data_IF_383112806618
#
_entry.id   IF_383112806618
#
_cell.length_a   1.000
_cell.length_b   1.000
_cell.length_c   1.000
_cell.angle_alpha   90.00
_cell.angle_beta   90.00
_cell.angle_gamma   90.00
#
_symmetry.space_group_name_H-M   'P 1'
#
loop_
_entity.id
_entity.type
_entity.pdbx_description
1 polymer ?
#
# COMPACT_ATOMS: atom_id res chain seq x y z
N UNK A 1 -10.45 26.19 26.23
CA UNK A 1 -11.55 25.53 25.18
C UNK A 1 -11.37 26.16 24.10
N UNK A 2 -10.37 25.32 23.65
CA UNK A 2 -10.23 25.03 21.75
C UNK A 2 -11.36 24.56 21.13
N UNK A 3 -11.82 25.90 20.31
CA UNK A 3 -12.89 25.58 19.55
C UNK A 3 -12.61 24.20 19.06
N UNK A 4 -14.00 23.08 18.98
CA UNK A 4 -13.93 22.01 18.14
C UNK A 4 -13.41 22.06 17.19
N UNK A 5 -12.38 21.28 16.57
CA UNK A 5 -11.80 21.15 15.20
C UNK A 5 -12.82 20.67 14.31
N UNK A 6 -13.79 21.37 13.63
CA UNK A 6 -14.90 20.83 12.97
C UNK A 6 -14.45 19.86 12.30
N UNK A 7 -14.96 17.91 12.41
CA UNK A 7 -13.94 16.73 11.98
C UNK A 7 -13.44 17.22 10.36
N UNK A 8 -12.71 17.26 10.07
CA UNK A 8 -12.10 17.50 8.30
C UNK A 8 -12.96 16.43 7.94
N UNK A 9 -13.40 16.58 6.62
CA UNK A 9 -14.51 15.96 6.46
C UNK A 9 -14.15 15.65 4.81
N UNK A 10 -14.27 14.39 4.95
CA UNK A 10 -13.46 13.80 3.52
C UNK A 10 -14.51 14.04 2.06
N UNK A 11 -13.42 14.94 1.09
CA UNK A 11 -14.07 15.49 -0.73
C UNK A 11 -13.69 13.91 -1.24
N UNK A 12 -14.32 13.28 -2.00
CA UNK A 12 -13.98 11.94 -2.89
C UNK A 12 -14.45 12.69 -4.15
N UNK A 13 -13.94 12.88 -4.91
CA UNK A 13 -13.77 13.51 -6.31
C UNK A 13 -13.83 12.12 -7.43
N UNK A 14 -14.77 11.94 -8.37
CA UNK A 14 -14.76 10.71 -9.40
C UNK A 14 -13.55 11.15 -10.49
N UNK A 15 -13.24 10.39 -10.91
CA UNK A 15 -11.89 10.27 -11.81
C UNK A 15 -12.28 9.28 -12.77
N UNK A 16 -12.48 9.50 -14.25
CA UNK A 16 -12.45 8.73 -15.28
C UNK A 16 -10.87 8.29 -15.95
N UNK A 17 -10.69 6.96 -15.25
CA UNK A 17 -8.91 6.45 -15.39
C UNK A 17 -8.40 6.19 -16.79
N UNK A 18 -7.87 6.64 -17.07
CA UNK A 18 -7.15 5.76 -18.33
C UNK A 18 -6.67 4.74 -18.75
N UNK A 19 -6.05 4.50 -17.24
CA UNK A 19 -5.46 3.19 -17.40
C UNK A 19 -5.52 2.93 -15.56
N UNK A 20 -6.09 1.53 -14.85
CA UNK A 20 -5.55 1.27 -13.71
C UNK A 20 -4.44 0.26 -12.93
N UNK A 21 -3.63 -0.21 -14.16
CA UNK A 21 -3.00 -1.29 -14.17
C UNK A 21 -1.87 -0.31 -13.89
N UNK A 22 -1.00 -0.21 -12.67
CA UNK A 22 0.50 0.28 -12.89
C UNK A 22 2.01 -0.53 -12.61
N UNK A 23 3.09 -0.03 -13.19
CA UNK A 23 4.38 -1.47 -12.98
C UNK A 23 5.06 -0.94 -12.67
N UNK A 24 6.27 -1.52 -11.85
CA UNK A 24 7.17 -0.99 -11.06
C UNK A 24 8.44 -2.41 -11.24
N UNK A 25 9.44 -2.12 -11.50
CA UNK A 25 11.11 -2.47 -11.66
C UNK A 25 11.57 -2.75 -10.23
N UNK A 26 11.12 -2.63 -8.88
CA UNK A 26 11.45 -2.83 -7.75
C UNK A 26 11.89 -4.04 -7.43
N UNK A 27 13.67 -4.60 -7.07
CA UNK A 27 13.72 -5.74 -6.46
C UNK A 27 13.63 -5.52 -4.92
N UNK A 28 12.58 -4.97 -4.60
CA UNK A 28 12.63 -4.94 -3.11
C UNK A 28 11.04 -5.39 -2.49
N UNK A 29 9.90 -5.14 -3.69
CA UNK A 29 8.67 -5.82 -3.64
C UNK A 29 8.28 -6.75 -4.34
N UNK A 30 7.90 -8.31 -4.15
CA UNK A 30 7.81 -9.30 -4.56
C UNK A 30 6.50 -9.21 -5.43
N UNK A 31 6.07 -8.29 -6.23
CA UNK A 31 5.00 -7.77 -7.23
C UNK A 31 5.45 -6.80 -8.40
N UNK A 32 4.86 -6.69 -10.08
CA UNK A 32 5.35 -6.16 -10.97
C UNK A 32 4.17 -5.00 -10.68
N UNK A 33 2.85 -6.01 -10.94
CA UNK A 33 1.84 -5.33 -11.07
C UNK A 33 1.03 -4.57 -10.00
N UNK A 34 0.19 -3.37 -9.86
CA UNK A 34 -0.33 -3.11 -9.01
C UNK A 34 -1.50 -2.32 -9.43
N UNK A 35 -2.81 -2.25 -8.86
CA UNK A 35 -4.05 -1.32 -8.58
C UNK A 35 -3.95 -0.71 -7.59
N UNK A 36 -4.05 0.74 -7.64
CA UNK A 36 -4.48 2.05 -6.92
C UNK A 36 -6.00 2.31 -7.00
N UNK A 37 -6.98 1.52 -6.46
CA UNK A 37 -8.90 2.19 -6.94
C UNK A 37 -8.74 4.03 -6.43
N UNK A 38 -8.12 4.04 -5.52
CA UNK A 38 -7.71 5.32 -5.10
C UNK A 38 -7.09 6.16 -4.98
N UNK A 39 -6.74 7.59 -4.82
CA UNK A 39 -5.57 8.18 -5.02
C UNK A 39 -5.86 9.27 -3.40
N UNK A 40 -4.82 8.82 -2.81
CA UNK A 40 -5.44 9.63 -0.80
C UNK A 40 -5.48 8.39 -0.31
N UNK A 41 -5.61 9.10 0.73
CA UNK A 41 -6.38 7.82 2.25
C UNK A 41 -6.45 8.49 3.36
N UNK A 42 -8.00 8.07 3.23
CA UNK A 42 -8.64 8.44 4.87
C UNK A 42 -7.85 8.23 5.72
N UNK A 43 -7.00 6.59 5.91
CA UNK A 43 -6.37 6.38 7.15
C UNK A 43 -5.23 6.94 7.98
N UNK A 44 -4.99 8.33 7.02
CA UNK A 44 -4.19 9.56 7.64
C UNK A 44 -2.59 9.15 8.43
N UNK A 45 -2.24 8.07 7.97
CA UNK A 45 -0.92 7.85 8.43
C UNK A 45 0.24 8.96 8.31
N UNK A 46 0.46 9.04 9.45
CA UNK A 46 1.40 10.37 9.72
C UNK A 46 3.01 9.68 8.99
N UNK A 47 3.06 8.35 8.85
CA UNK A 47 4.64 7.72 8.14
C UNK A 47 4.13 7.59 6.55
N UNK A 48 3.05 7.73 6.17
CA UNK A 48 2.50 7.49 4.91
C UNK A 48 3.54 7.69 3.26
N UNK A 49 4.36 7.01 3.29
CA UNK A 49 5.14 7.25 1.73
C UNK A 49 4.67 7.74 0.76
N UNK A 50 3.47 7.38 0.66
CA UNK A 50 2.12 7.87 -0.07
C UNK A 50 2.32 9.59 -0.78
N UNK A 51 2.33 9.81 0.36
CA UNK A 51 1.46 11.42 0.55
C UNK A 51 1.93 11.94 -0.59
N UNK A 52 3.29 11.77 -1.15
CA UNK A 52 4.01 13.11 -1.70
C UNK A 52 3.59 12.46 -3.04
N UNK A 53 2.51 11.65 -3.42
CA UNK A 53 2.11 11.74 -4.38
C UNK A 53 0.34 11.99 -4.95
N UNK A 54 0.26 13.39 -4.19
CA UNK A 54 -1.14 13.86 -4.27
C UNK A 54 -0.32 15.27 -4.51
N UNK A 55 1.12 15.77 -4.71
CA UNK A 55 1.40 17.16 -4.97
C UNK A 55 1.34 17.00 -7.11
N UNK A 56 1.12 15.88 -7.25
CA UNK A 56 0.99 15.83 -8.79
C UNK A 56 -0.56 16.18 -8.86
N UNK A 57 -1.96 16.29 -8.62
CA UNK A 57 -2.68 16.45 -8.36
C UNK A 57 -3.36 18.10 -7.82
N UNK A 58 -2.13 18.74 -7.88
CA UNK A 58 -2.30 19.78 -7.51
C UNK A 58 -2.71 19.98 -5.52
N UNK A 59 -2.52 19.26 -4.82
CA UNK A 59 -2.83 18.91 -3.52
C UNK A 59 -1.75 18.88 -2.61
N UNK A 60 -1.56 19.34 -1.39
CA UNK A 60 -1.10 19.27 -0.33
C UNK A 60 -0.70 17.96 0.19
N UNK A 61 0.25 17.34 0.00
CA UNK A 61 0.91 15.80 0.64
C UNK A 61 0.71 15.44 2.31
N UNK A 62 0.07 17.03 3.00
CA UNK A 62 -0.19 17.17 4.40
C UNK A 62 -1.73 16.28 4.37
N UNK A 63 -2.29 17.61 4.57
CA UNK A 63 -4.07 17.06 5.34
C UNK A 63 -5.31 16.35 3.83
N UNK A 64 -4.44 17.69 2.69
CA UNK A 64 -5.23 16.96 1.72
C UNK A 64 -5.14 15.87 1.03
N UNK A 65 -4.16 15.05 1.52
CA UNK A 65 -3.78 13.68 1.26
C UNK A 65 -4.85 12.27 1.71
N UNK A 66 -5.36 13.03 3.23
CA UNK A 66 -6.36 12.48 3.72
C UNK A 66 -7.95 12.86 3.43
N UNK A 67 -8.07 13.92 3.40
CA UNK A 67 -9.03 14.55 2.96
C UNK A 67 -10.17 14.76 1.27
N UNK A 68 -9.01 15.00 0.87
CA UNK A 68 -9.53 15.60 -0.62
C UNK A 68 -8.28 13.95 -1.93
N UNK A 69 -9.82 12.91 -1.68
CA UNK A 69 -9.35 11.86 -2.31
C UNK A 69 -10.33 11.94 -3.77
N UNK A 70 -9.70 10.97 -4.36
CA UNK A 70 -10.30 11.00 -5.82
C UNK A 70 -10.22 9.02 -6.43
N UNK A 71 -11.60 9.03 -6.28
CA UNK A 71 -11.71 7.29 -6.73
C UNK A 71 -11.86 7.55 -8.34
N UNK A 72 -11.30 6.20 -8.87
CA UNK A 72 -11.42 5.86 -10.23
C UNK A 72 -12.13 4.94 -10.72
N UNK A 73 -13.50 5.69 -10.69
CA UNK A 73 -14.63 5.50 -10.89
C UNK A 73 -15.18 4.24 -11.80
N UNK A 74 -14.34 4.17 -13.09
CA UNK A 74 -14.36 3.44 -13.72
C UNK A 74 -13.11 2.32 -14.09
N UNK A 75 -12.53 2.51 -12.71
CA UNK A 75 -11.63 0.79 -12.43
C UNK A 75 -11.89 -0.37 -13.19
N UNK A 76 -12.93 -0.60 -12.82
CA UNK A 76 -13.10 -2.04 -13.20
C UNK A 76 -13.40 -2.16 -14.60
N UNK A 77 -13.90 -1.15 -15.37
CA UNK A 77 -14.23 -1.46 -16.98
C UNK A 77 -12.82 -1.23 -17.44
N UNK A 78 -11.66 -0.47 -17.24
CA UNK A 78 -10.79 -0.33 -17.11
C UNK A 78 -10.08 -0.98 -17.39
N UNK A 79 -9.97 -2.29 -15.83
CA UNK A 79 -9.27 -3.21 -16.08
C UNK A 79 -9.85 -4.13 -16.77
N UNK A 80 -11.07 -4.58 -17.13
CA UNK A 80 -11.56 -5.52 -17.66
C UNK A 80 -10.86 -5.05 -19.26
N UNK A 81 -11.04 -3.85 -19.87
CA UNK A 81 -10.07 -3.37 -21.27
C UNK A 81 -8.57 -4.26 -21.65
N UNK A 82 -8.01 -3.88 -20.32
CA UNK A 82 -6.35 -3.71 -19.93
C UNK A 82 -6.19 -5.26 -19.79
N UNK A 83 -7.07 -5.88 -19.49
CA UNK A 83 -7.05 -7.51 -19.47
C UNK A 83 -7.41 -8.42 -20.62
N UNK A 84 -7.94 -7.59 -21.54
CA UNK A 84 -8.62 -8.88 -22.76
C UNK A 84 -7.68 -8.18 -24.15
N UNK A 85 -6.78 -7.40 -23.44
CA UNK A 85 -5.43 -7.11 -24.46
C UNK A 85 -5.01 -8.74 -24.95
N UNK A 86 -4.39 -8.50 -26.49
CA UNK A 86 -3.85 -9.57 -27.27
C UNK A 86 -2.75 -9.64 -26.69
N UNK A 87 -1.90 -10.87 -26.16
CA UNK A 87 -0.76 -10.99 -25.63
C UNK A 87 -0.62 -10.63 -24.36
N UNK A 88 -1.65 -10.18 -23.45
CA UNK A 88 -1.83 -9.95 -21.78
C UNK A 88 -1.03 -11.48 -21.17
N UNK A 89 0.11 -11.51 -20.75
CA UNK A 89 0.76 -12.10 -19.46
C UNK A 89 -0.15 -11.91 -18.36
N UNK A 90 -0.81 -12.79 -17.47
CA UNK A 90 -1.38 -13.20 -16.56
C UNK A 90 0.15 -13.16 -15.35
N UNK A 91 -0.06 -12.67 -14.52
CA UNK A 91 0.66 -12.43 -13.16
C UNK A 91 0.15 -11.85 -12.24
N UNK A 92 0.27 -12.42 -10.43
CA UNK A 92 -0.30 -11.94 -9.44
C UNK A 92 -0.15 -10.21 -9.42
N UNK A 93 -1.44 -9.51 -9.52
CA UNK A 93 -1.64 -8.31 -9.44
C UNK A 93 -1.69 -7.59 -8.05
N UNK A 94 -1.28 -6.98 -7.49
CA UNK A 94 -1.15 -6.56 -5.89
C UNK A 94 -2.47 -5.70 -5.84
N UNK A 95 -3.09 -5.69 -5.10
CA UNK A 95 -4.10 -4.46 -4.78
C UNK A 95 -3.69 -3.16 -3.23
N UNK A 96 -3.58 -2.30 -3.47
CA UNK A 96 -3.19 -1.43 -2.48
C UNK A 96 -1.69 -1.38 -1.66
N UNK A 97 -1.28 -0.97 -3.02
CA UNK A 97 0.51 -0.81 -2.67
C UNK A 97 0.53 0.57 -2.10
N UNK A 98 0.09 1.47 -2.93
CA UNK A 98 -0.05 2.80 -2.47
C UNK A 98 -1.12 3.66 -1.90
N UNK A 99 -2.48 3.35 -2.04
CA UNK A 99 -3.32 3.87 -0.85
C UNK A 99 -4.37 2.42 -0.62
N UNK A 100 -4.89 2.42 0.80
CA UNK A 100 -5.80 1.51 1.36
C UNK A 100 -6.92 1.46 0.43
N UNK A 101 -7.13 -0.09 0.15
CA UNK A 101 -8.31 -0.36 -0.63
C UNK A 101 -9.59 -0.59 -0.01
N UNK A 102 -9.11 -0.58 0.97
CA UNK A 102 -10.42 -0.80 2.43
C UNK A 102 -10.32 0.04 3.37
N UNK A 103 -10.45 1.35 2.95
CA UNK A 103 -10.19 2.76 3.44
C UNK A 103 -11.70 3.30 3.72
N UNK A 104 -12.34 4.01 4.90
CA UNK A 104 -13.77 4.10 5.38
C UNK A 104 -15.04 4.34 3.41
N UNK A 105 -13.84 5.26 2.81
CA UNK A 105 -14.56 5.20 1.54
C UNK A 105 -14.88 4.13 0.64
N UNK A 106 -14.33 2.97 0.35
CA UNK A 106 -14.61 1.45 0.15
C UNK A 106 -16.49 1.55 0.33
N UNK A 107 -16.80 1.58 1.82
CA UNK A 107 -17.69 1.59 2.18
C UNK A 107 -19.11 1.20 1.19
N UNK A 108 -19.08 2.64 0.61
CA UNK A 108 -20.08 3.42 -0.42
C UNK A 108 -19.28 2.97 -2.00
N UNK A 109 -18.15 3.23 -2.00
CA UNK A 109 -17.34 2.87 -3.68
C UNK A 109 -17.93 1.50 -4.03
N UNK A 110 -17.15 0.64 -3.38
CA UNK A 110 -17.48 -1.32 -2.99
C UNK A 110 -16.43 -1.10 -4.89
N UNK A 111 -15.36 -0.34 -4.95
CA UNK A 111 -14.47 -0.31 -6.25
C UNK A 111 -13.50 -1.95 -6.31
N UNK A 112 -12.98 -1.78 -4.61
CA UNK A 112 -12.07 -2.85 -4.49
C UNK A 112 -13.00 -4.19 -4.69
N UNK A 113 -14.07 -4.18 -4.08
CA UNK A 113 -15.48 -5.68 -4.55
C UNK A 113 -15.64 -5.95 -5.65
N UNK A 114 -16.11 -4.97 -6.36
CA UNK A 114 -16.25 -5.23 -7.95
C UNK A 114 -14.81 -5.39 -8.13
N UNK A 115 -13.58 -5.13 -8.54
CA UNK A 115 -12.11 -5.74 -8.77
C UNK A 115 -12.37 -6.85 -8.49
N UNK A 116 -12.64 -7.50 -7.54
CA UNK A 116 -12.15 -8.51 -6.91
C UNK A 116 -13.54 -10.06 -7.71
N UNK A 117 -14.81 -9.08 -7.57
CA UNK A 117 -15.18 -9.92 -8.76
C UNK A 117 -15.16 -10.31 -10.03
N UNK A 118 -14.31 -9.02 -10.33
CA UNK A 118 -13.78 -9.92 -12.05
C UNK A 118 -12.35 -10.83 -11.84
N UNK A 119 -11.85 -10.12 -10.86
CA UNK A 119 -10.70 -11.39 -10.84
C UNK A 119 -11.09 -12.68 -10.64
N UNK A 120 -12.31 -13.07 -9.46
CA UNK A 120 -13.10 -14.37 -9.99
C UNK A 120 -13.51 -14.65 -11.40
N UNK A 121 -14.32 -14.24 -11.85
CA UNK A 121 -14.74 -14.14 -12.77
C UNK A 121 -13.84 -14.84 -14.50
N UNK A 122 -12.85 -13.92 -14.21
CA UNK A 122 -11.50 -14.09 -15.38
C UNK A 122 -10.50 -15.43 -14.49
N UNK A 123 -10.91 -15.63 -13.60
CA UNK A 123 -9.38 -16.78 -12.33
C UNK A 123 -8.25 -16.08 -12.57
N UNK A 124 -8.13 -14.09 -12.39
CA UNK A 124 -6.83 -13.98 -12.41
C UNK A 124 -6.41 -13.66 -10.81
N UNK A 125 -5.11 -14.29 -10.62
CA UNK A 125 -4.63 -14.13 -9.34
C UNK A 125 -4.57 -12.70 -9.06
N UNK A 126 -4.53 -12.54 -7.51
CA UNK A 126 -5.00 -11.34 -6.99
C UNK A 126 -4.29 -11.05 -5.33
N UNK A 127 -3.25 -10.21 -4.96
CA UNK A 127 -2.65 -10.04 -3.54
C UNK A 127 -3.40 -9.13 -3.15
N UNK A 128 -3.84 -9.00 -1.54
CA UNK A 128 -4.09 -7.43 -0.64
C UNK A 128 -3.75 -7.34 0.06
N UNK A 129 -3.66 -6.21 0.38
CA UNK A 129 -2.59 -5.29 1.47
C UNK A 129 -3.84 -4.45 2.38
N UNK A 130 -3.88 -4.08 3.40
CA UNK A 130 -5.04 -3.24 4.24
C UNK A 130 -4.53 -2.97 5.42
N UNK A 131 -5.08 -2.21 6.09
CA UNK A 131 -5.05 -1.72 7.50
C UNK A 131 -5.89 -1.68 8.19
N UNK A 132 -7.58 -2.27 7.38
CA UNK A 132 -9.04 -1.80 7.66
C UNK A 132 -9.53 -3.24 7.83
N UNK A 133 -10.48 -3.70 8.74
CA UNK A 133 -11.15 -4.72 8.73
C UNK A 133 -12.08 -5.13 8.11
N UNK A 134 -12.76 -3.91 7.17
CA UNK A 134 -13.38 -3.72 6.06
C UNK A 134 -13.21 -4.81 4.78
N UNK A 135 -12.42 -5.20 5.10
CA UNK A 135 -11.61 -6.62 4.22
C UNK A 135 -12.86 -7.68 4.59
N UNK A 136 -13.27 -7.94 5.19
CA UNK A 136 -14.44 -9.15 5.90
C UNK A 136 -15.70 -9.15 4.99
N UNK A 137 -15.97 -7.69 4.78
CA UNK A 137 -17.33 -7.77 3.84
C UNK A 137 -17.46 -8.40 2.77
N UNK A 138 -16.20 -8.90 1.84
CA UNK A 138 -16.05 -9.06 0.77
C UNK A 138 -15.07 -10.46 0.75
N UNK A 139 -15.27 -11.51 2.39
CA UNK A 139 -15.33 -12.74 2.62
C UNK A 139 -15.75 -13.90 1.70
N UNK A 140 -17.08 -13.46 1.05
CA UNK A 140 -17.65 -14.03 0.19
C UNK A 140 -16.52 -14.23 -1.16
N UNK A 141 -16.26 -13.69 -1.84
CA UNK A 141 -15.46 -13.31 -2.75
C UNK A 141 -13.91 -14.18 -2.78
N UNK A 142 -13.18 -13.78 -1.31
CA UNK A 142 -12.04 -13.93 -0.95
C UNK A 142 -12.05 -15.26 -0.72
N UNK A 143 -12.77 -16.19 -0.34
CA UNK A 143 -12.79 -17.27 0.22
C UNK A 143 -13.00 -18.08 -1.27
N UNK A 144 -14.14 -17.66 -2.21
CA UNK A 144 -14.50 -18.52 -3.36
C UNK A 144 -12.95 -18.72 -4.51
N UNK A 145 -12.16 -17.22 -4.35
CA UNK A 145 -11.07 -16.77 -4.64
C UNK A 145 -9.84 -17.85 -3.94
N UNK A 146 -9.58 -17.89 -2.67
CA UNK A 146 -8.82 -18.99 -2.12
C UNK A 146 -8.88 -20.07 -2.21
N UNK A 147 -10.36 -20.88 -2.37
CA UNK A 147 -10.46 -22.35 -3.19
C UNK A 147 -9.93 -22.35 -4.14
N UNK A 148 -9.94 -21.75 -4.92
CA UNK A 148 -8.72 -21.29 -6.38
C UNK A 148 -7.85 -21.23 -6.17
N UNK A 149 -6.94 -21.35 -5.16
CA UNK A 149 -5.83 -20.85 -5.00
C UNK A 149 -4.98 -19.33 -5.79
N UNK A 150 -6.18 -18.60 -5.69
CA UNK A 150 -5.91 -17.22 -6.79
C UNK A 150 -6.20 -16.02 -5.89
N UNK A 151 -6.05 -15.81 -4.57
CA UNK A 151 -5.98 -15.16 -3.48
C UNK A 151 -5.08 -15.12 -2.38
N UNK A 152 -4.29 -14.23 -1.88
CA UNK A 152 -3.59 -13.43 -0.40
C UNK A 152 -3.87 -12.52 -0.49
N UNK A 153 -4.38 -12.62 1.06
CA UNK A 153 -4.42 -10.73 1.89
C UNK A 153 -3.28 -10.69 2.83
N UNK A 154 -2.76 -9.46 3.09
CA UNK A 154 -1.68 -9.15 3.71
C UNK A 154 -2.67 -7.73 4.57
N UNK A 155 -2.21 -8.25 5.81
CA UNK A 155 -2.86 -7.20 6.65
C UNK A 155 -1.49 -6.36 7.92
N UNK A 156 -1.69 -5.03 7.39
CA UNK A 156 -0.38 -4.17 8.26
C UNK A 156 -0.98 -4.23 9.50
N UNK A 157 0.19 -4.58 10.83
CA UNK A 157 -0.40 -4.28 12.33
C UNK A 157 0.92 -3.77 12.30
N UNK A 158 0.76 -2.55 13.25
CA UNK A 158 2.00 -1.65 13.01
C UNK A 158 2.29 -1.68 14.94
N UNK A 159 1.29 -1.94 15.72
CA UNK A 159 1.58 -1.69 16.90
C UNK A 159 -0.19 -2.06 17.62
N UNK A 160 0.43 -2.88 18.94
CA UNK A 160 -0.33 -3.41 19.90
C UNK A 160 -1.32 -2.19 20.77
N UNK A 161 -0.53 -1.41 21.00
CA UNK A 161 -1.35 -0.18 21.27
C UNK A 161 -2.33 0.69 20.51
N UNK A 162 -3.49 0.88 21.18
CA UNK A 162 -4.79 1.48 20.75
C UNK A 162 -4.62 2.67 20.68
N UNK A 163 -3.93 3.34 21.73
CA UNK A 163 -4.20 4.73 22.17
C UNK A 163 -2.89 5.43 21.14
N UNK A 164 -1.64 4.69 20.77
CA UNK A 164 -0.93 5.20 19.76
C UNK A 164 -1.24 5.08 18.26
N UNK A 165 -1.98 3.88 18.21
CA UNK A 165 -2.84 3.80 16.95
C UNK A 165 -3.97 4.98 16.35
N UNK A 166 -4.14 5.40 17.68
CA UNK A 166 -5.37 6.69 17.24
C UNK A 166 -4.21 7.99 16.93
N UNK A 167 -3.58 7.90 17.42
CA UNK A 167 -2.30 9.31 16.69
C UNK A 167 -1.59 9.23 15.63
N UNK A 168 -1.24 7.88 15.56
CA UNK A 168 -0.54 7.18 14.44
C UNK A 168 -1.16 7.14 13.05
N UNK A 169 -2.65 6.45 12.67
CA UNK A 169 -3.19 6.05 12.08
C UNK A 169 -4.41 6.20 12.39
N UNK A 170 -5.11 7.44 12.35
CA UNK A 170 -6.57 7.77 13.47
C UNK A 170 -7.67 6.97 12.75
N UNK A 171 -7.33 6.51 11.19
CA UNK A 171 -8.71 6.19 10.46
C UNK A 171 -9.03 5.09 10.26
N UNK A 172 -7.44 4.15 10.24
CA UNK A 172 -7.46 2.71 10.16
C UNK A 172 -8.54 1.97 11.52
N UNK A 173 -8.30 0.64 11.06
CA UNK A 173 -8.99 -0.31 11.88
C UNK A 173 -8.10 -0.40 13.79
N UNK A 174 -8.36 -0.32 14.51
CA UNK A 174 -7.90 -0.59 16.01
C UNK A 174 -7.18 -1.36 15.75
N UNK A 175 -6.09 -2.70 16.21
CA UNK A 175 -4.71 -3.21 16.31
C UNK A 175 -5.76 -4.39 16.31
N UNK A 176 -6.58 -4.60 17.78
CA UNK A 176 -7.37 -6.36 18.23
C UNK A 176 -8.29 -6.02 16.86
N UNK A 177 -8.74 -5.32 16.07
CA UNK A 177 -9.97 -5.46 15.02
C UNK A 177 -9.17 -6.60 13.52
N UNK A 178 -7.97 -5.57 13.56
CA UNK A 178 -6.94 -6.28 12.86
C UNK A 178 -6.89 -7.66 12.75
N UNK A 179 -6.26 -7.62 13.77
CA UNK A 179 -6.51 -9.42 14.09
C UNK A 179 -7.34 -10.41 14.01
N UNK A 180 -8.45 -9.68 14.98
CA UNK A 180 -9.33 -10.35 14.82
C UNK A 180 -9.47 -10.73 12.71
N UNK A 181 -9.63 -9.45 12.46
CA UNK A 181 -9.98 -9.92 10.69
C UNK A 181 -9.15 -10.69 10.30
N UNK A 182 -7.82 -11.08 10.69
CA UNK A 182 -6.46 -12.26 10.09
C UNK A 182 -7.27 -13.23 10.98
N UNK A 183 -7.61 -13.60 11.61
CA UNK A 183 -8.34 -14.63 12.73
C UNK A 183 -9.61 -15.20 11.46
N UNK A 184 -10.65 -14.44 11.70
CA UNK A 184 -11.68 -14.60 10.23
C UNK A 184 -11.07 -14.43 8.91
N UNK A 185 -10.66 -13.78 8.37
CA UNK A 185 -9.79 -14.73 7.02
C UNK A 185 -9.15 -15.96 6.86
N UNK A 186 -7.91 -16.16 8.15
CA UNK A 186 -7.92 -17.41 8.13
C UNK A 186 -8.60 -19.06 8.27
N UNK A 187 -9.66 -18.34 9.50
CA UNK A 187 -10.68 -19.52 9.31
C UNK A 187 -11.93 -19.69 8.15
N UNK A 188 -11.86 -18.53 7.22
CA UNK A 188 -12.68 -18.99 6.34
C UNK A 188 -11.60 -19.80 5.20
N UNK A 189 -10.38 -20.01 5.12
CA UNK A 189 -9.35 -20.38 4.53
C UNK A 189 -8.48 -19.47 3.32
N UNK A 190 -8.72 -18.49 3.76
CA UNK A 190 -7.79 -17.28 2.96
C UNK A 190 -6.46 -17.30 3.35
N UNK A 191 -5.43 -17.44 2.50
CA UNK A 191 -4.21 -17.54 2.76
C UNK A 191 -4.01 -15.93 3.45
N UNK A 192 -3.32 -15.62 4.35
CA UNK A 192 -3.12 -14.53 5.29
C UNK A 192 -2.03 -14.30 6.08
N UNK A 193 -1.14 -13.28 5.57
CA UNK A 193 0.10 -12.63 5.91
C UNK A 193 -0.08 -11.38 7.28
N UNK A 194 1.04 -10.82 7.77
CA UNK A 194 0.51 -10.09 8.62
C UNK A 194 1.96 -9.00 8.15
N UNK A 195 1.77 -7.49 8.14
CA UNK A 195 3.14 -6.60 7.81
C UNK A 195 3.38 -5.56 9.02
N UNK A 196 4.43 -5.88 9.93
CA UNK A 196 4.32 -5.36 10.90
C UNK A 196 5.62 -4.29 10.81
N UNK A 197 4.96 -3.26 9.83
CA UNK A 197 4.86 -1.98 8.81
C UNK A 197 4.47 -0.85 8.99
N UNK A 198 5.01 0.52 8.88
CA UNK A 198 6.80 0.72 9.44
C UNK A 198 6.97 0.03 10.64
N UNK A 199 8.03 -0.49 11.33
CA UNK A 199 8.89 -0.06 12.36
C UNK A 199 9.62 1.32 12.49
N UNK A 200 8.74 1.50 14.07
CA UNK A 200 9.54 2.71 13.95
C UNK A 200 10.43 3.07 15.49
N UNK A 201 11.54 3.35 15.81
CA UNK A 201 12.44 2.74 17.11
C UNK A 201 11.90 3.72 17.54
N UNK A 202 11.92 3.02 18.67
CA UNK A 202 11.77 3.59 20.65
C UNK A 202 10.08 4.48 20.43
N UNK A 203 9.29 3.76 19.16
CA UNK A 203 7.91 4.32 19.04
C UNK A 203 6.71 2.45 18.96
N UNK A 204 7.34 1.90 18.07
CA UNK A 204 6.14 0.85 18.10
C UNK A 204 7.32 -0.67 17.79
N UNK A 205 8.38 -0.70 18.06
CA UNK A 205 9.62 -1.24 17.90
C UNK A 205 9.35 -2.64 18.71
N UNK A 206 9.02 -2.37 20.10
CA UNK A 206 9.11 -3.32 21.02
C UNK A 206 7.68 -3.82 20.62
N UNK A 207 6.76 -3.79 19.91
CA UNK A 207 5.45 -5.04 19.75
C UNK A 207 6.04 -5.73 18.91
N UNK A 208 7.77 -5.84 17.94
CA UNK A 208 7.73 -6.34 16.51
C UNK A 208 7.04 -8.36 17.09
N UNK A 209 7.52 -8.60 18.20
CA UNK A 209 7.46 -10.03 18.66
C UNK A 209 6.44 -10.60 19.02
N UNK A 210 5.78 -9.30 19.38
CA UNK A 210 4.08 -10.24 20.23
C UNK A 210 2.96 -9.76 19.03
N UNK A 211 3.04 -8.79 18.03
CA UNK A 211 2.29 -8.77 16.88
C UNK A 211 2.85 -10.20 16.05
N UNK A 212 3.89 -10.40 15.89
CA UNK A 212 4.08 -11.81 14.78
C UNK A 212 3.50 -13.12 15.95
N UNK A 213 3.52 -12.95 17.42
CA UNK A 213 3.02 -14.31 17.82
C UNK A 213 1.77 -13.99 17.91
N UNK A 214 0.47 -13.05 18.04
CA UNK A 214 -0.67 -13.04 18.35
C UNK A 214 -0.58 -13.25 16.75
N UNK A 215 -0.42 -12.97 15.44
CA UNK A 215 -0.36 -12.95 14.54
C UNK A 215 -0.52 -14.12 14.11
N UNK A 216 0.41 -15.06 13.99
CA UNK A 216 0.48 -16.61 13.90
C UNK A 216 -0.40 -17.36 14.91
N UNK A 217 -1.10 -17.23 16.16
CA UNK A 217 -2.25 -17.52 16.62
C UNK A 217 -3.46 -17.32 16.16
N UNK A 218 -3.77 -15.97 15.33
CA UNK A 218 -4.37 -15.52 14.55
C UNK A 218 -4.58 -16.49 13.56
N UNK A 219 -3.57 -17.41 13.01
CA UNK A 219 -3.54 -18.15 11.42
C UNK A 219 -2.62 -17.51 10.50
N UNK A 220 -2.02 -16.60 10.72
CA UNK A 220 -1.47 -16.18 9.36
C UNK A 220 -0.37 -16.93 9.32
N UNK A 221 0.39 -16.55 8.12
CA UNK A 221 0.88 -17.73 7.90
C UNK A 221 2.40 -17.14 7.15
N UNK A 222 2.35 -15.57 6.59
CA UNK A 222 3.28 -14.98 6.30
C UNK A 222 3.40 -14.15 7.61
N UNK A 223 4.58 -12.83 6.91
CA UNK A 223 4.77 -12.24 7.59
C UNK A 223 5.75 -11.28 6.73
N UNK A 224 5.90 -10.39 7.05
CA UNK A 224 7.07 -9.05 6.95
C UNK A 224 6.92 -7.85 7.48
N UNK A 225 8.25 -7.29 7.50
CA UNK A 225 8.43 -6.18 8.14
C UNK A 225 8.82 -5.17 7.24
N UNK A 226 8.61 -3.51 7.55
CA UNK A 226 9.57 -2.27 6.88
C UNK A 226 9.82 -1.52 8.19
N UNK A 227 11.05 -0.82 8.09
CA UNK A 227 11.52 0.25 9.06
C UNK A 227 11.14 1.79 8.36
N UNK A 228 10.40 2.50 8.83
CA UNK A 228 9.86 3.70 8.17
C UNK A 228 10.66 4.45 7.42
N UNK A 229 9.85 5.35 6.38
CA UNK A 229 10.56 5.64 5.06
C UNK A 229 9.75 7.38 5.34
N UNK A 230 10.87 8.01 5.27
CA UNK A 230 10.54 9.48 5.28
C UNK A 230 10.57 10.42 3.80
N UNK A 231 10.18 9.99 3.16
CA UNK A 231 10.39 10.59 1.65
C UNK A 231 10.08 11.89 1.61
N UNK A 232 10.33 12.95 0.87
CA UNK A 232 10.07 14.58 0.85
C UNK A 232 9.05 15.27 1.86
N UNK A 233 7.79 15.25 1.86
CA UNK A 233 6.78 15.80 2.88
C UNK A 233 6.91 15.42 4.19
N UNK A 234 6.93 14.08 4.52
CA UNK A 234 6.33 12.90 5.05
C UNK A 234 7.58 13.23 6.13
N UNK A 235 8.57 13.44 6.04
CA UNK A 235 9.53 13.52 7.20
C UNK A 235 9.10 15.17 8.16
N UNK A 236 8.44 15.96 7.71
CA UNK A 236 7.96 17.08 7.95
C UNK A 236 6.51 17.22 8.72
N UNK A 237 5.62 16.17 7.97
CA UNK A 237 4.52 15.77 8.88
C UNK A 237 4.74 14.53 10.20
N UNK A 238 6.11 13.82 9.74
CA UNK A 238 6.35 12.77 10.91
C UNK A 238 6.78 13.51 12.42
N UNK A 239 7.69 14.37 12.32
CA UNK A 239 8.33 14.97 13.09
C UNK A 239 7.76 16.13 13.69
N UNK A 240 6.36 16.90 13.08
CA UNK A 240 5.38 17.71 13.79
C UNK A 240 4.64 16.67 14.72
N UNK A 241 4.45 15.65 14.26
CA UNK A 241 3.49 14.56 14.80
C UNK A 241 4.63 13.71 16.49
N UNK A 242 6.04 13.51 16.11
CA UNK A 242 6.65 13.18 17.08
C UNK A 242 6.65 14.27 18.04
N UNK A 243 6.90 15.30 17.67
CA UNK A 243 6.60 16.29 18.76
C UNK A 243 5.73 16.53 19.47
N UNK A 244 4.49 16.63 18.69
CA UNK A 244 3.17 16.88 19.24
C UNK A 244 2.82 15.47 20.77
N UNK A 245 3.53 14.30 20.22
CA UNK A 245 2.86 13.00 20.58
C UNK A 245 4.02 12.40 22.01
N UNK A 246 5.20 12.54 21.50
CA UNK A 246 6.26 11.85 22.11
C UNK A 246 7.77 13.34 22.48
N UNK A 247 7.62 14.15 23.08
CA UNK A 247 8.23 15.28 22.53
C UNK A 247 9.53 14.61 23.69
N UNK A 248 9.71 13.85 24.34
CA UNK A 248 10.66 13.39 25.64
C UNK A 248 11.30 12.42 24.53
N UNK A 249 11.12 11.86 23.57
CA UNK A 249 11.55 10.85 22.49
C UNK A 249 11.67 11.53 21.37
N UNK A 250 11.42 12.31 21.05
CA UNK A 250 11.27 13.07 19.33
C UNK A 250 13.13 12.62 18.92
N UNK A 251 13.54 13.27 19.61
CA UNK A 251 15.23 14.03 18.89
C UNK A 251 15.71 12.62 19.31
N UNK A 252 15.57 11.55 19.86
CA UNK A 252 15.68 10.16 19.75
C UNK A 252 15.37 9.38 18.68
N UNK A 253 13.93 9.53 18.45
CA UNK A 253 13.85 8.30 17.20
C UNK A 253 14.26 8.90 15.92
N UNK A 254 14.14 10.30 15.89
CA UNK A 254 14.88 10.96 14.71
C UNK A 254 16.70 10.71 14.78
N UNK A 255 17.34 10.36 15.58
CA UNK A 255 18.42 10.07 15.43
C UNK A 255 18.70 8.72 14.54
N UNK A 256 18.20 8.19 15.57
CA UNK A 256 18.21 6.48 15.31
C UNK A 256 17.54 6.64 13.93
N UNK A 257 16.52 6.84 13.43
CA UNK A 257 16.25 6.68 11.60
C UNK A 257 17.33 7.28 11.12
N UNK A 258 18.31 8.48 11.22
CA UNK A 258 19.19 8.98 10.81
C UNK A 258 20.40 7.65 10.51
N UNK A 259 20.87 7.26 11.91
CA UNK A 259 21.84 6.20 12.49
C UNK A 259 21.55 5.22 11.06
N UNK A 260 19.75 4.53 10.96
CA UNK A 260 19.41 3.55 9.90
C UNK A 260 19.48 4.15 8.81
N UNK A 261 20.23 5.18 8.31
CA UNK A 261 20.09 5.98 7.13
C UNK A 261 20.99 6.99 6.53
N UNK A 262 22.30 6.33 7.08
CA UNK A 262 23.47 7.05 7.02
C UNK A 262 23.52 8.79 7.26
N UNK A 263 22.99 9.26 8.45
CA UNK A 263 22.76 10.38 8.70
C UNK A 263 21.70 11.12 7.94
N UNK A 264 21.13 10.49 6.77
CA UNK A 264 19.41 10.93 6.82
C UNK A 264 18.45 10.78 7.08
N UNK A 265 17.64 11.52 6.86
CA UNK A 265 15.88 11.14 7.61
C UNK A 265 15.37 10.21 6.60
N UNK A 266 15.73 10.06 5.11
CA UNK A 266 15.22 8.64 4.70
C UNK A 266 16.02 8.52 3.40
N UNK A 267 16.05 7.34 2.81
CA UNK A 267 17.12 6.36 2.10
C UNK A 267 15.77 5.98 0.50
N UNK A 268 16.43 6.58 -0.49
CA UNK A 268 15.91 6.28 -1.94
C UNK A 268 16.32 4.94 -2.42
N UNK A 269 17.48 3.96 -1.87
CA UNK A 269 17.88 3.50 -2.49
C UNK A 269 17.64 1.70 -2.52
N UNK A 270 17.62 1.22 -3.30
CA UNK A 270 17.19 -0.08 -3.15
C UNK A 270 17.33 -1.10 -2.21
N UNK A 271 17.09 -2.29 -1.93
CA UNK A 271 17.63 -2.94 -0.47
C UNK A 271 17.62 -2.40 0.73
N UNK A 272 18.02 -1.02 0.55
CA UNK A 272 18.18 -0.40 2.35
C UNK A 272 17.28 0.45 2.44
N UNK A 273 16.15 1.22 1.31
CA UNK A 273 15.12 1.70 1.74
C UNK A 273 14.49 1.31 2.95
N UNK A 274 13.54 -0.15 2.58
CA UNK A 274 12.74 -0.56 3.69
C UNK A 274 13.54 -1.49 4.93
N UNK A 275 14.98 -1.54 5.41
CA UNK A 275 15.21 -2.47 6.11
C UNK A 275 16.38 -1.63 7.00
N UNK A 276 16.71 -0.76 6.49
CA UNK A 276 17.88 0.17 6.95
C UNK A 276 19.02 -0.48 7.14
N UNK A 277 19.98 0.40 7.32
CA UNK A 277 21.70 -0.43 7.34
C UNK A 277 21.85 0.10 9.10
N UNK A 278 22.85 -0.48 9.66
CA UNK A 278 24.01 -0.26 10.98
C UNK A 278 23.28 -1.66 11.81
N UNK A 279 23.77 -0.90 13.13
CA UNK A 279 23.30 -1.62 14.55
C UNK A 279 22.16 -1.99 14.95
N UNK A 280 21.19 -0.94 14.31
CA UNK A 280 19.67 -0.98 14.93
C UNK A 280 19.42 -1.38 13.60
N UNK A 281 19.35 -1.90 12.69
CA UNK A 281 18.51 -2.32 11.64
C UNK A 281 19.07 -3.80 11.52
N UNK A 282 19.72 -4.23 12.05
CA UNK A 282 20.49 -5.58 12.28
C UNK A 282 20.10 -5.80 13.45
N UNK A 283 19.82 -5.32 14.25
CA UNK A 283 18.84 -5.76 15.78
C UNK A 283 17.48 -6.02 15.48
N UNK A 284 16.63 -5.12 14.55
CA UNK A 284 15.69 -5.87 14.24
C UNK A 284 15.28 -6.59 13.25
N UNK A 285 16.56 -6.95 12.18
CA UNK A 285 16.31 -7.84 11.51
C UNK A 285 16.28 -9.31 12.19
N UNK A 286 17.53 -9.58 13.41
CA UNK A 286 17.82 -10.22 14.15
C UNK A 286 16.05 -10.96 14.80
N UNK A 287 15.88 -9.77 15.70
CA UNK A 287 14.64 -9.89 16.53
C UNK A 287 13.74 -10.71 15.28
N UNK A 288 13.29 -9.39 14.26
CA UNK A 288 12.78 -10.15 13.53
C UNK A 288 12.95 -11.93 12.94
N UNK A 289 13.93 -11.89 12.31
CA UNK A 289 14.44 -13.44 11.76
C UNK A 289 13.86 -14.69 13.37
N UNK A 290 14.63 -14.75 14.23
CA UNK A 290 14.34 -15.33 15.78
C UNK A 290 12.59 -15.41 15.75
N UNK A 291 12.20 -14.68 15.78
CA UNK A 291 10.74 -14.44 15.78
C UNK A 291 9.74 -15.25 14.71
N UNK A 292 9.95 -15.29 13.85
CA UNK A 292 9.59 -15.78 12.78
C UNK A 292 9.75 -17.33 12.47
N UNK A 293 11.09 -17.40 13.24
CA UNK A 293 11.06 -19.08 13.11
C UNK A 293 10.58 -19.94 14.66
N UNK A 294 10.23 -18.92 15.82
CA UNK A 294 9.98 -19.68 16.51
C UNK A 294 8.25 -19.53 16.32
N UNK A 295 7.73 -18.43 15.76
CA UNK A 295 5.99 -18.36 15.38
C UNK A 295 5.74 -19.69 14.47
N UNK A 296 6.99 -19.85 13.24
CA UNK A 296 6.17 -20.86 12.62
C UNK A 296 5.97 -20.04 11.09
N UNK A 297 6.33 -18.65 10.78
CA UNK A 297 5.51 -17.76 10.09
C UNK A 297 7.04 -18.19 8.54
N UNK A 298 6.23 -17.55 7.18
CA UNK A 298 7.10 -17.79 6.34
C UNK A 298 7.89 -19.25 6.24
N UNK A 299 7.00 -20.21 6.49
CA UNK A 299 7.36 -21.24 5.88
C UNK A 299 7.27 -22.36 4.56
N UNK A 300 6.33 -21.61 4.33
CA UNK A 300 5.64 -21.79 2.67
C UNK A 300 5.68 -20.66 1.66
N UNK A 301 6.77 -20.43 0.66
CA UNK A 301 6.61 -19.54 -0.52
C UNK A 301 5.24 -19.58 -0.76
N UNK A 302 4.37 -18.43 -0.91
CA UNK A 302 3.48 -18.72 -1.76
C UNK A 302 3.52 -18.59 -3.04
N UNK A 303 2.39 -19.19 -3.85
CA UNK A 303 2.33 -19.30 -4.82
C UNK A 303 1.34 -19.27 -5.73
N UNK A 304 0.39 -18.23 -6.46
CA UNK A 304 -1.03 -18.09 -6.98
C UNK A 304 -0.92 -18.83 -8.22
N UNK A 305 -2.07 -19.12 -8.58
CA UNK A 305 -2.49 -19.88 -9.61
C UNK A 305 -2.47 -19.19 -10.47
N UNK A 306 -1.52 -19.23 -12.06
CA UNK A 306 -1.94 -18.21 -13.14
C UNK A 306 -2.66 -19.23 -14.23
N UNK A 307 -2.83 -20.46 -14.12
CA UNK A 307 -3.14 -21.02 -15.35
C UNK A 307 -4.81 -20.71 -15.90
N UNK A 308 -5.11 -20.43 -14.49
CA UNK A 308 -6.81 -20.43 -14.88
C UNK A 308 -7.31 -19.19 -15.13
N UNK A 309 -6.55 -18.26 -15.57
CA UNK A 309 -6.81 -17.01 -16.19
C UNK A 309 -7.70 -17.25 -17.63
N UNK A 310 -8.83 -16.46 -17.59
CA UNK A 310 -9.66 -16.27 -19.31
C UNK A 310 -9.73 -14.76 -19.03
N UNK A 311 -9.09 -14.61 -20.70
CA UNK A 311 -9.53 -13.13 -20.56
C UNK A 311 -11.04 -12.91 -20.97
N UNK A 312 -11.27 -11.73 -20.43
CA UNK A 312 -13.25 -11.30 -20.15
C UNK A 312 -13.10 -10.85 -21.96
N UNK A 313 -14.48 -10.76 -22.14
CA UNK A 313 -14.47 -9.67 -23.03
C UNK A 313 -14.61 -7.85 -23.43
N UNK A 314 -14.19 -7.56 -23.93
CA UNK A 314 -13.65 -6.29 -24.26
C UNK A 314 -14.70 -5.81 -24.04
N UNK A 315 -14.88 -4.39 -22.79
CA UNK A 315 -15.93 -3.52 -22.52
C UNK A 315 -16.20 -3.32 -23.67
N UNK A 316 -18.10 -3.06 -23.53
CA UNK A 316 -18.53 -2.55 -25.10
C UNK A 316 -18.03 -0.98 -25.47
N UNK A 317 -17.86 -0.74 -26.80
CA UNK A 317 -17.57 0.30 -27.38
C UNK A 317 -18.70 1.02 -26.69
N UNK A 318 -18.81 2.01 -25.97
CA UNK A 318 -19.54 2.89 -26.13
C UNK A 318 -19.61 3.90 -27.06
N UNK A 319 -20.47 4.12 -28.34
CA UNK A 319 -19.91 5.43 -29.35
C UNK A 319 -19.75 7.12 -28.15
N UNK A 320 -18.29 7.09 -28.76
CA UNK A 320 -18.27 8.90 -28.25
C UNK A 320 -19.39 9.49 -28.67
N UNK A 321 -20.36 10.68 -28.05
CA UNK A 321 -21.19 11.39 -28.12
C UNK A 321 -20.18 12.61 -28.73
N UNK A 322 -19.64 12.55 -30.27
CA UNK A 322 -19.18 13.71 -30.53
C UNK A 322 -19.78 14.86 -29.85
N UNK A 323 -19.01 15.74 -28.89
CA UNK A 323 -19.54 16.79 -28.05
C UNK A 323 -19.41 17.43 -28.84
N UNK A 324 -20.35 18.40 -29.80
CA UNK A 324 -21.05 19.57 -30.49
C UNK A 324 -20.96 20.37 -29.36
N UNK A 325 -19.92 21.54 -29.23
CA UNK A 325 -20.14 22.86 -28.22
C UNK A 325 -18.82 22.97 -27.43
N UNK A 326 -18.03 24.01 -28.04
CA UNK A 326 -17.22 24.28 -27.99
C UNK A 326 -16.73 25.14 -26.98
N UNK A 327 -15.87 24.70 -26.13
CA UNK A 327 -15.24 25.98 -25.13
C UNK A 327 -13.74 25.71 -25.61
N UNK A 328 -12.96 26.83 -25.56
CA UNK A 328 -12.02 27.04 -26.28
C UNK A 328 -10.68 26.75 -25.29
N UNK A 329 -10.02 25.72 -25.53
CA UNK A 329 -8.90 25.09 -24.78
C UNK A 329 -7.67 26.55 -25.07
N UNK A 330 -7.66 26.74 -23.66
CA UNK A 330 -6.30 27.70 -23.68
C UNK A 330 -4.91 26.75 -23.60
N UNK A 331 -4.09 26.77 -24.46
CA UNK A 331 -2.58 26.47 -24.49
C UNK A 331 -1.61 26.76 -23.68
N UNK A 332 -1.72 25.71 -22.82
CA UNK A 332 -0.50 25.86 -21.91
C UNK A 332 0.80 25.30 -22.52
N UNK A 333 1.58 26.40 -22.97
CA UNK A 333 2.91 26.12 -23.73
C UNK A 333 3.73 25.59 -22.45
N UNK A 334 4.32 24.50 -22.60
CA UNK A 334 5.25 24.05 -21.58
C UNK A 334 6.35 24.65 -21.76
N UNK A 335 7.23 24.87 -20.98
CA UNK A 335 8.65 25.43 -21.20
C UNK A 335 10.03 24.63 -21.39
N UNK A 336 10.28 24.61 -22.48
CA UNK A 336 11.52 23.53 -22.86
C UNK A 336 12.66 22.94 -22.05
N UNK A 337 12.61 23.52 -20.67
CA UNK A 337 13.26 23.11 -19.57
C UNK A 337 11.94 21.64 -18.86
N UNK A 338 11.40 21.42 -19.28
CA UNK A 338 10.71 20.19 -18.68
C UNK A 338 11.17 19.02 -19.94
N UNK A 339 11.12 18.56 -20.90
CA UNK A 339 11.66 18.18 -22.08
C UNK A 339 12.86 17.33 -20.96
N UNK A 340 13.94 18.05 -21.14
CA UNK A 340 15.18 17.49 -20.83
C UNK A 340 15.85 16.95 -19.31
N UNK A 341 14.39 16.86 -18.14
CA UNK A 341 14.41 16.63 -17.03
C UNK A 341 13.46 15.14 -17.31
N UNK A 342 12.75 14.73 -18.07
CA UNK A 342 12.37 13.24 -18.66
C UNK A 342 12.76 12.56 -19.25
N UNK A 343 14.11 12.85 -20.06
CA UNK A 343 14.79 12.48 -20.74
C UNK A 343 16.10 11.87 -19.83
N UNK A 344 16.79 12.58 -18.69
CA UNK A 344 17.55 12.37 -17.79
C UNK A 344 17.39 10.81 -17.16
N UNK A 345 15.98 10.71 -16.88
CA UNK A 345 15.58 9.80 -15.64
C UNK A 345 15.34 8.17 -16.47
N UNK A 346 15.41 8.20 -17.83
CA UNK A 346 15.10 7.28 -18.42
C UNK A 346 16.44 6.77 -19.12
N UNK A 347 18.00 7.27 -18.82
CA UNK A 347 19.20 7.06 -18.76
C UNK A 347 20.04 6.49 -18.44
N UNK A 348 19.40 6.54 -16.68
CA UNK A 348 20.25 5.62 -15.63
C UNK A 348 19.85 4.27 -15.67
N UNK A 349 18.72 4.04 -16.25
CA UNK A 349 18.42 2.34 -15.84
C UNK A 349 19.29 1.69 -17.46
N UNK A 350 20.17 2.28 -17.60
CA UNK A 350 20.57 1.01 -18.41
C UNK A 350 22.18 1.52 -18.67
N UNK A 351 23.01 0.51 -17.79
CA UNK A 351 24.20 0.00 -17.95
C UNK A 351 24.44 -0.50 -16.14
N UNK A 352 23.72 -1.91 -16.11
CA UNK A 352 24.58 -2.52 -14.53
C UNK A 352 24.08 -3.99 -15.12
N UNK A 353 24.05 -4.41 -15.84
CA UNK A 353 24.29 -6.10 -16.21
C UNK A 353 25.34 -6.77 -15.24
N UNK A 354 24.96 -7.53 -14.07
CA UNK A 354 26.10 -8.29 -13.10
C UNK A 354 25.10 -8.74 -11.84
N UNK A 355 25.06 -10.37 -12.08
CA UNK A 355 24.15 -11.27 -11.13
C UNK A 355 24.51 -11.05 -9.90
N UNK A 356 23.21 -10.98 -9.03
CA UNK A 356 22.92 -12.09 -7.95
C UNK A 356 21.82 -11.83 -7.09
N UNK A 357 21.09 -13.38 -6.80
CA UNK A 357 20.20 -13.19 -6.21
C UNK A 357 19.58 -13.33 -4.99
N UNK A 358 18.64 -12.71 -4.35
CA UNK A 358 17.96 -12.74 -2.75
C UNK A 358 17.85 -14.11 -2.59
N UNK A 359 18.21 -13.67 -0.88
CA UNK A 359 17.79 -14.69 -0.07
C UNK A 359 18.99 -15.87 0.67
N UNK A 360 20.02 -14.94 1.13
CA UNK A 360 20.06 -15.49 2.75
C UNK A 360 20.04 -15.15 3.40
#
# INVERSE_FOLDING_TARGET
>A
MFPDAAALRTEVRAEQARSILSRNDSPDVPFEVAINPYRGCEHGCVYCFARPTHAYLGYSPGLDFETKLVAKANAVDVLRGELSKPGYRVAPINLGSATDIYQPIERNWRLTRNILQLMLDTGHPVTLVTKNALIERDLDLLRALAERNLVMAFVSVTTLDAEMARTLEPRASAPWRRLQAVRTLSQAGVPVGVLASPLIPFINDEFLEAILEQASEAGARFSGYTVVRLPWEVKEVFEQWLHAHFPDRAERVLHRIEDMREGRRNDPNFGTRMRGTGVWADLLRQRYTLAVRKFGLNGVRPQLDCSQFVAPEPPAVKPSRKAGGGIAAVPVRFHEGVRRMAAATLAVQAQGAGQLSLFD
#
